data_IF_308276468867
#
_entry.id   IF_308276468867
#
_cell.length_a   1.000
_cell.length_b   1.000
_cell.length_c   1.000
_cell.angle_alpha   90.00
_cell.angle_beta   90.00
_cell.angle_gamma   90.00
#
_symmetry.space_group_name_H-M   'P 1'
#
loop_
_entity.id
_entity.type
_entity.pdbx_description
1 polymer ?
#
# COMPACT_ATOMS: atom_id res chain seq x y z
N UNK A 1 -21.05 8.68 7.83
CA UNK A 1 -20.36 9.13 8.38
C UNK A 1 -20.65 10.73 8.69
N UNK A 2 -21.47 11.19 9.86
CA UNK A 2 -21.71 12.83 10.09
C UNK A 2 -20.54 13.77 9.80
N UNK A 3 -20.97 15.19 9.12
CA UNK A 3 -20.59 16.32 8.54
C UNK A 3 -19.39 16.44 9.90
N UNK A 4 -20.28 16.67 10.97
CA UNK A 4 -19.77 16.89 12.27
C UNK A 4 -18.26 16.32 13.14
N UNK A 5 -18.84 15.05 12.92
CA UNK A 5 -17.70 14.13 13.63
C UNK A 5 -16.28 14.07 12.34
N UNK A 6 -16.88 14.17 10.61
CA UNK A 6 -15.41 14.24 9.44
C UNK A 6 -14.70 15.55 10.15
N UNK A 7 -14.91 16.45 10.33
CA UNK A 7 -14.39 17.93 11.15
C UNK A 7 -13.73 17.57 11.95
N UNK A 8 -14.36 17.13 13.18
CA UNK A 8 -13.53 16.72 14.57
C UNK A 8 -12.58 15.72 14.42
N UNK A 9 -12.49 15.03 13.41
CA UNK A 9 -11.86 13.95 12.89
C UNK A 9 -10.51 14.79 12.25
N UNK A 10 -10.71 15.01 11.44
CA UNK A 10 -9.85 16.25 10.62
C UNK A 10 -8.96 16.80 11.53
N UNK A 11 -9.31 17.71 12.18
CA UNK A 11 -8.67 18.84 13.33
C UNK A 11 -7.81 18.01 14.26
N UNK A 12 -8.72 16.60 14.36
CA UNK A 12 -7.91 15.65 15.28
C UNK A 12 -6.58 14.98 14.88
N UNK A 13 -6.84 14.65 13.38
CA UNK A 13 -5.76 14.02 12.48
C UNK A 13 -4.82 15.27 12.61
N UNK A 14 -4.87 16.62 12.39
CA UNK A 14 -3.89 17.54 11.92
C UNK A 14 -3.11 17.91 13.16
N UNK A 15 -3.75 18.07 14.42
CA UNK A 15 -3.23 17.63 15.40
C UNK A 15 -2.02 17.20 16.45
N UNK A 16 -3.11 15.69 15.57
CA UNK A 16 -1.92 14.64 15.97
C UNK A 16 -0.25 14.42 15.38
N UNK A 17 -0.67 15.03 13.94
CA UNK A 17 0.94 15.34 13.14
C UNK A 17 1.56 16.16 13.61
N UNK A 18 0.94 17.88 13.73
CA UNK A 18 1.93 18.64 14.37
C UNK A 18 2.27 18.40 15.79
N UNK A 19 2.19 17.48 16.83
CA UNK A 19 2.05 17.10 18.27
C UNK A 19 3.66 16.39 18.29
N UNK A 20 4.53 16.80 19.20
CA UNK A 20 5.89 16.32 19.21
C UNK A 20 5.63 15.62 20.65
N UNK A 21 4.92 15.26 20.99
CA UNK A 21 4.46 15.12 22.86
C UNK A 21 4.08 13.44 22.50
N UNK A 22 4.74 12.39 22.75
CA UNK A 22 3.90 10.88 22.61
C UNK A 22 2.85 10.42 23.10
N UNK A 23 2.15 11.13 24.65
CA UNK A 23 1.18 11.19 25.48
C UNK A 23 0.23 11.81 24.33
N UNK A 24 0.50 12.98 24.41
CA UNK A 24 -0.95 13.66 23.56
C UNK A 24 -1.16 13.06 22.27
N UNK A 25 -0.09 12.52 21.55
CA UNK A 25 -0.09 11.09 20.02
C UNK A 25 -0.89 10.24 20.56
N UNK A 26 -0.64 9.45 21.81
CA UNK A 26 -1.73 8.33 22.30
C UNK A 26 -3.08 8.79 22.41
N UNK A 27 -3.23 9.54 23.05
CA UNK A 27 -4.34 10.69 23.77
C UNK A 27 -5.16 10.92 22.42
N UNK A 28 -4.90 11.27 21.30
CA UNK A 28 -5.52 11.54 20.38
C UNK A 28 -5.63 10.55 19.46
N UNK A 29 -5.10 10.00 19.31
CA UNK A 29 -5.13 8.53 18.51
C UNK A 29 -6.21 7.82 19.29
N UNK A 30 -6.19 7.40 19.89
CA UNK A 30 -7.13 6.55 21.44
C UNK A 30 -8.42 7.08 20.48
N UNK A 31 -8.45 8.76 21.26
CA UNK A 31 -10.00 9.08 20.60
C UNK A 31 -10.23 9.17 19.39
N UNK A 32 -9.72 9.31 18.41
CA UNK A 32 -9.64 9.23 17.38
C UNK A 32 -10.26 7.92 16.87
N UNK A 33 -9.64 6.80 16.83
CA UNK A 33 -10.06 5.39 16.84
C UNK A 33 -11.48 4.52 17.61
N UNK A 34 -11.90 5.12 18.76
CA UNK A 34 -12.89 5.15 19.71
C UNK A 34 -14.23 5.80 18.71
N UNK A 35 -14.10 6.51 18.10
CA UNK A 35 -15.34 7.28 17.17
C UNK A 35 -15.19 6.64 15.78
N UNK A 36 -13.81 6.43 15.31
CA UNK A 36 -14.12 5.90 14.00
C UNK A 36 -14.19 4.05 14.01
N UNK A 37 -14.37 3.45 14.81
CA UNK A 37 -14.15 1.88 14.96
C UNK A 37 -14.92 1.35 14.51
N UNK A 38 -16.37 1.93 14.73
CA UNK A 38 -17.80 1.31 14.30
C UNK A 38 -18.00 1.24 12.92
N UNK A 39 -17.43 2.86 12.21
CA UNK A 39 -17.00 2.46 10.58
C UNK A 39 -16.52 2.00 9.63
N UNK A 40 -14.77 1.62 10.65
CA UNK A 40 -13.68 1.24 10.01
C UNK A 40 -14.42 -0.40 10.15
N UNK A 41 -14.60 -1.12 10.95
CA UNK A 41 -15.01 -2.03 11.51
C UNK A 41 -16.09 -2.59 10.24
N UNK A 42 -16.83 -1.59 10.44
CA UNK A 42 -18.07 -2.12 9.39
C UNK A 42 -17.59 -2.26 7.71
N UNK A 43 -16.65 -1.17 7.29
CA UNK A 43 -15.86 -1.07 6.37
C UNK A 43 -15.17 -1.88 5.66
N UNK A 44 -14.57 -2.73 6.87
CA UNK A 44 -13.34 -3.82 6.83
C UNK A 44 -14.12 -5.06 6.60
N UNK A 45 -15.49 -5.50 7.37
CA UNK A 45 -15.77 -6.78 7.17
C UNK A 45 -16.89 -6.22 6.10
N UNK A 46 -17.12 -5.02 5.44
CA UNK A 46 -17.91 -5.07 3.77
C UNK A 46 -16.80 -5.87 2.81
N UNK A 47 -15.38 -5.32 3.01
CA UNK A 47 -14.21 -5.63 2.29
C UNK A 47 -13.90 -7.66 2.33
N UNK A 48 -13.73 -7.48 3.21
CA UNK A 48 -13.95 -9.56 4.14
C UNK A 48 -14.80 -9.94 3.46
N UNK A 49 -16.20 -9.70 3.44
CA UNK A 49 -17.25 -10.48 2.88
C UNK A 49 -17.32 -11.13 1.73
N UNK A 50 -16.79 -9.69 0.65
CA UNK A 50 -16.97 -10.10 -0.71
C UNK A 50 -15.91 -11.30 -1.24
N UNK A 51 -14.89 -11.75 -0.09
CA UNK A 51 -13.90 -12.96 -0.10
C UNK A 51 -14.13 -14.07 1.01
N UNK A 52 -15.15 -13.78 1.42
CA UNK A 52 -15.85 -14.93 1.99
C UNK A 52 -14.91 -15.42 3.45
N UNK A 53 -14.12 -14.37 4.28
CA UNK A 53 -13.38 -14.56 5.46
C UNK A 53 -14.03 -13.92 6.68
N UNK A 54 -14.52 -14.65 7.33
CA UNK A 54 -15.19 -14.08 8.52
C UNK A 54 -14.46 -14.40 9.77
N UNK A 55 -14.29 -13.35 10.72
CA UNK A 55 -13.28 -12.93 11.61
C UNK A 55 -14.01 -12.81 13.03
N UNK A 56 -13.54 -13.39 14.02
CA UNK A 56 -14.25 -12.93 15.68
C UNK A 56 -14.45 -11.76 15.90
N UNK A 57 -15.30 -11.29 16.77
CA UNK A 57 -15.06 -9.96 17.21
C UNK A 57 -14.08 -9.41 17.78
N UNK A 58 -12.78 -10.41 18.36
CA UNK A 58 -11.69 -9.77 18.35
C UNK A 58 -10.27 -9.31 17.13
N UNK A 59 -10.13 -10.34 16.43
CA UNK A 59 -9.63 -10.07 15.09
C UNK A 59 -10.58 -8.85 14.42
N UNK A 60 -11.60 -8.42 14.51
CA UNK A 60 -11.97 -7.37 13.80
C UNK A 60 -11.60 -6.31 14.73
N UNK A 61 -11.80 -6.11 15.56
CA UNK A 61 -11.42 -4.92 16.56
C UNK A 61 -9.69 -4.91 16.76
N UNK A 62 -9.04 -5.87 16.77
CA UNK A 62 -7.16 -5.88 16.01
C UNK A 62 -7.13 -5.79 14.95
N UNK A 63 -7.39 -6.02 13.88
CA UNK A 63 -7.35 -5.30 12.47
C UNK A 63 -7.88 -4.06 11.81
N UNK A 64 -9.29 -3.77 12.72
CA UNK A 64 -9.64 -2.54 12.50
C UNK A 64 -8.61 -1.46 13.48
N UNK A 65 -8.04 -1.67 14.00
CA UNK A 65 -6.80 -0.95 15.08
C UNK A 65 -5.78 -0.66 14.48
N UNK A 66 -5.08 -1.86 13.47
CA UNK A 66 -3.99 -1.89 12.99
C UNK A 66 -4.28 -1.08 11.43
N UNK A 67 -5.35 -1.24 10.83
CA UNK A 67 -6.23 -0.63 9.81
C UNK A 67 -6.20 0.75 9.97
N UNK A 68 -6.53 1.41 11.34
CA UNK A 68 -6.67 2.57 12.02
C UNK A 68 -5.24 3.46 11.75
N UNK A 69 -4.28 2.64 12.80
CA UNK A 69 -3.07 3.39 12.88
C UNK A 69 -2.44 3.54 11.52
N UNK A 70 -2.05 2.37 10.63
CA UNK A 70 -1.52 2.46 9.51
C UNK A 70 -2.22 3.69 8.46
N UNK A 71 -3.41 4.18 8.27
CA UNK A 71 -4.22 4.74 7.39
C UNK A 71 -3.60 5.99 8.40
N UNK A 72 -3.44 6.14 9.42
CA UNK A 72 -3.26 7.61 10.13
C UNK A 72 -1.78 8.08 10.54
N UNK A 73 -1.13 7.15 9.94
CA UNK A 73 0.50 7.41 9.77
C UNK A 73 1.22 7.80 8.48
N UNK A 74 -0.37 7.66 7.52
CA UNK A 74 0.10 8.22 6.49
C UNK A 74 -0.77 9.19 5.95
N UNK A 75 -1.15 9.50 6.92
CA UNK A 75 -2.15 10.99 6.57
C UNK A 75 -1.43 11.95 6.15
N UNK A 76 -1.75 13.06 5.32
CA UNK A 76 -1.03 14.03 4.83
C UNK A 76 -1.82 15.56 4.37
N UNK A 77 -2.49 16.05 5.28
CA UNK A 77 -2.88 17.61 5.47
C UNK A 77 -2.66 17.80 4.59
N UNK A 78 -2.07 18.05 3.46
CA UNK A 78 -1.19 18.96 2.91
C UNK A 78 -1.91 18.66 1.47
N UNK A 79 -2.24 17.18 1.37
CA UNK A 79 -2.99 17.13 0.04
C UNK A 79 -4.31 16.78 0.00
N UNK A 80 -5.18 17.57 0.85
CA UNK A 80 -6.46 17.66 0.75
C UNK A 80 -7.51 16.87 0.60
N UNK A 81 -6.82 15.60 0.26
CA UNK A 81 -7.75 14.54 0.26
C UNK A 81 -8.42 14.49 1.85
N UNK A 82 -10.01 14.32 1.68
CA UNK A 82 -10.80 14.30 2.73
C UNK A 82 -10.33 12.78 3.40
N UNK A 83 -10.35 13.27 4.92
CA UNK A 83 -10.78 12.39 5.82
C UNK A 83 -10.83 10.67 5.72
N UNK A 84 -12.39 10.93 5.43
CA UNK A 84 -12.81 9.44 5.30
C UNK A 84 -12.32 8.93 3.77
N UNK A 85 -12.13 9.19 2.72
CA UNK A 85 -11.57 8.89 1.31
C UNK A 85 -10.03 8.53 1.86
N UNK A 86 -9.37 9.11 2.61
CA UNK A 86 -7.92 8.75 2.98
C UNK A 86 -7.92 7.68 3.61
N UNK A 87 -8.84 7.28 4.55
CA UNK A 87 -9.34 6.63 5.87
C UNK A 87 -9.56 4.85 4.42
N UNK A 88 -10.27 5.00 3.54
CA UNK A 88 -11.45 3.98 2.94
C UNK A 88 -9.91 3.48 1.82
N UNK A 89 -9.32 4.42 1.44
CA UNK A 89 -8.42 4.15 0.63
C UNK A 89 -7.10 3.27 0.94
N UNK A 90 -6.65 3.13 2.54
CA UNK A 90 -5.68 2.90 2.79
C UNK A 90 -5.39 1.75 3.89
N UNK A 91 -6.74 1.77 4.70
CA UNK A 91 -7.64 0.56 4.98
C UNK A 91 -7.12 -0.14 3.59
N UNK A 92 -8.23 0.00 2.92
CA UNK A 92 -8.39 -1.15 1.76
C UNK A 92 -7.13 -1.94 1.31
N UNK A 93 -5.90 -0.61 0.79
CA UNK A 93 -4.82 -1.26 0.74
C UNK A 93 -3.96 -1.48 1.69
N UNK A 94 -4.11 -1.70 3.37
CA UNK A 94 -3.62 -2.19 4.31
C UNK A 94 -4.19 -4.04 4.43
N UNK A 95 -5.44 -4.26 3.83
CA UNK A 95 -6.58 -5.08 4.02
C UNK A 95 -5.67 -6.12 2.71
N UNK A 96 -5.62 -5.60 1.79
CA UNK A 96 -5.15 -6.27 0.49
C UNK A 96 -3.87 -7.02 0.98
N UNK A 97 -2.80 -6.16 1.76
CA UNK A 97 -1.39 -6.55 2.06
C UNK A 97 -1.59 -7.70 2.90
N UNK A 98 -2.39 -6.94 4.02
CA UNK A 98 -2.99 -8.41 5.01
C UNK A 98 -2.96 -9.73 4.60
N UNK A 99 -4.41 -9.71 4.10
CA UNK A 99 -4.74 -11.11 2.93
C UNK A 99 -3.63 -12.11 2.34
N UNK A 100 -2.98 -10.72 1.46
CA UNK A 100 -1.39 -11.56 1.14
C UNK A 100 -0.55 -12.11 1.75
N UNK A 101 -0.58 -11.76 2.93
CA UNK A 101 0.26 -11.75 4.03
C UNK A 101 0.03 -13.52 4.54
N UNK A 102 -1.79 -13.47 5.26
CA UNK A 102 -2.06 -14.41 5.23
C UNK A 102 -2.26 -15.73 4.50
N UNK A 103 -2.18 -15.24 3.49
CA UNK A 103 -1.97 -16.54 2.27
C UNK A 103 -0.88 -17.14 2.01
N UNK A 104 0.29 -16.22 2.16
CA UNK A 104 1.36 -16.92 2.41
C UNK A 104 1.90 -17.79 3.90
N UNK A 105 1.46 -17.47 5.22
CA UNK A 105 1.62 -17.68 6.34
C UNK A 105 0.33 -19.43 6.13
N UNK A 106 -0.43 -19.72 5.20
CA UNK A 106 -0.93 -20.73 4.84
C UNK A 106 -0.29 -21.70 3.63
N UNK A 107 0.60 -21.16 2.45
CA UNK A 107 1.63 -21.81 1.75
C UNK A 107 2.59 -22.05 1.82
N UNK A 108 3.14 -21.47 3.30
CA UNK A 108 4.81 -21.28 3.78
C UNK A 108 4.95 -22.53 4.46
N UNK A 109 4.04 -23.57 4.46
CA UNK A 109 4.81 -24.99 4.33
C UNK A 109 5.24 -24.85 3.13
N UNK A 110 5.59 -24.28 2.05
CA UNK A 110 6.47 -24.62 0.49
C UNK A 110 6.71 -23.15 -0.05
N UNK A 111 8.27 -23.31 0.00
CA UNK A 111 9.05 -22.30 -1.05
C UNK A 111 9.66 -21.55 0.01
N UNK A 112 11.03 -21.70 0.03
CA UNK A 112 12.49 -20.38 0.49
C UNK A 112 12.21 -19.32 -0.59
N UNK A 113 12.68 -18.24 -0.23
CA UNK A 113 13.14 -17.11 -0.80
C UNK A 113 14.41 -17.04 -1.48
N UNK A 114 14.02 -16.40 -2.78
CA UNK A 114 15.51 -17.06 -4.29
C UNK A 114 16.15 -15.70 -3.80
N UNK A 115 17.56 -16.26 -4.25
CA UNK A 115 18.63 -15.52 -4.47
C UNK A 115 18.86 -14.71 -5.78
N UNK A 116 18.05 -13.34 -5.52
CA UNK A 116 17.38 -12.29 -6.42
C UNK A 116 19.33 -11.68 -7.06
N UNK A 117 20.08 -12.49 -6.32
CA UNK A 117 21.43 -11.79 -6.71
C UNK A 117 22.29 -12.35 -8.07
N UNK A 118 21.95 -13.64 -8.28
CA UNK A 118 22.59 -14.68 -8.90
C UNK A 118 22.01 -14.50 -10.68
N UNK A 119 20.62 -14.35 -10.55
CA UNK A 119 20.05 -14.35 -11.79
C UNK A 119 20.53 -13.61 -12.76
N UNK A 120 20.46 -14.02 -14.30
CA UNK A 120 20.63 -13.59 -15.61
C UNK A 120 20.11 -12.08 -16.26
N UNK A 121 20.74 -11.05 -15.84
CA UNK A 121 19.88 -9.46 -15.76
C UNK A 121 18.99 -9.62 -16.58
N UNK A 122 19.46 -10.14 -18.24
CA UNK A 122 18.83 -9.69 -19.75
C UNK A 122 17.66 -10.51 -19.80
N UNK A 123 17.36 -11.10 -19.03
CA UNK A 123 15.73 -12.25 -18.90
C UNK A 123 14.96 -11.37 -18.26
N UNK A 124 14.08 -10.58 -18.46
CA UNK A 124 13.30 -9.83 -17.81
C UNK A 124 11.79 -11.06 -17.27
N UNK A 125 11.78 -11.92 -17.95
CA UNK A 125 11.32 -13.19 -17.99
C UNK A 125 11.92 -14.12 -16.77
N UNK A 126 12.83 -13.91 -16.51
CA UNK A 126 13.68 -14.55 -15.79
C UNK A 126 13.39 -14.26 -14.07
N UNK A 127 13.53 -12.89 -13.87
CA UNK A 127 12.99 -11.89 -12.72
C UNK A 127 11.70 -11.78 -12.71
N UNK A 128 10.46 -12.35 -13.56
CA UNK A 128 9.29 -12.37 -13.38
C UNK A 128 9.04 -13.48 -12.38
N UNK A 129 9.61 -14.60 -13.31
CA UNK A 129 9.43 -16.37 -12.76
C UNK A 129 9.98 -16.59 -11.31
N UNK A 130 11.00 -15.58 -10.73
CA UNK A 130 11.47 -15.94 -9.55
C UNK A 130 10.35 -14.86 -8.33
N UNK A 131 9.96 -14.32 -8.99
CA UNK A 131 9.00 -13.03 -8.82
C UNK A 131 7.35 -12.71 -9.05
N UNK A 132 7.05 -13.99 -8.73
CA UNK A 132 5.13 -14.36 -9.02
C UNK A 132 4.25 -12.82 -8.38
N UNK A 133 5.08 -12.56 -7.93
CA UNK A 133 3.78 -11.16 -7.24
C UNK A 133 4.33 -9.78 -7.76
N UNK A 134 5.31 -10.04 -8.61
CA UNK A 134 5.62 -8.81 -9.06
C UNK A 134 4.75 -8.64 -10.70
N UNK A 135 4.97 -10.08 -11.18
CA UNK A 135 4.11 -10.67 -12.17
C UNK A 135 2.76 -10.57 -12.67
N UNK A 136 2.19 -10.91 -11.25
CA UNK A 136 0.73 -10.87 -10.95
C UNK A 136 0.56 -9.05 -10.88
N UNK A 137 1.07 -7.90 -10.08
CA UNK A 137 0.81 -6.82 -9.66
C UNK A 137 1.14 -6.28 -11.47
N UNK A 138 2.28 -6.58 -12.13
CA UNK A 138 2.21 -5.95 -13.32
C UNK A 138 0.97 -6.60 -14.28
N UNK A 139 -0.04 -7.63 -14.48
CA UNK A 139 -1.12 -7.49 -14.69
C UNK A 139 -2.11 -6.84 -14.78
N UNK A 140 -2.41 -6.35 -13.16
CA UNK A 140 -3.21 -5.54 -12.58
C UNK A 140 -3.29 -4.03 -13.49
N UNK A 141 -1.91 -3.82 -13.72
CA UNK A 141 -1.60 -2.17 -14.07
C UNK A 141 -1.80 -2.12 -15.95
N UNK A 142 -2.68 -0.96 -15.99
CA UNK A 142 -2.78 -0.32 -17.30
C UNK A 142 -2.27 -0.02 -18.29
N UNK A 143 -1.83 -1.20 -19.36
CA UNK A 143 -1.03 -1.15 -20.36
C UNK A 143 0.00 -0.33 -20.71
N UNK A 144 -0.62 1.20 -20.62
CA UNK A 144 0.43 2.02 -20.41
C UNK A 144 1.36 2.78 -19.39
N UNK A 145 1.07 1.82 -18.41
CA UNK A 145 1.89 1.97 -17.51
C UNK A 145 2.95 0.70 -17.07
N UNK A 146 2.50 -0.07 -17.47
CA UNK A 146 3.26 -1.83 -17.57
C UNK A 146 5.09 -1.37 -18.06
N UNK A 147 4.62 0.06 -18.98
CA UNK A 147 6.45 0.07 -19.72
C UNK A 147 7.20 0.65 -18.23
N UNK A 148 6.11 1.56 -17.55
CA UNK A 148 6.99 2.72 -16.55
C UNK A 148 7.22 1.48 -15.46
N UNK A 149 6.60 0.65 -15.06
CA UNK A 149 6.29 -0.38 -14.47
C UNK A 149 7.75 -1.72 -14.29
N UNK A 150 7.75 -2.01 -15.86
CA UNK A 150 9.25 -2.78 -15.90
C UNK A 150 10.44 -1.89 -15.61
N UNK A 151 10.67 -0.79 -16.74
CA UNK A 151 11.58 0.30 -16.08
C UNK A 151 12.00 0.62 -14.96
N UNK A 152 10.81 0.60 -14.04
CA UNK A 152 11.23 0.20 -12.72
C UNK A 152 11.74 -0.45 -11.74
N UNK A 153 11.66 -1.70 -12.32
CA UNK A 153 12.31 -2.93 -11.82
C UNK A 153 13.95 -2.91 -12.17
N UNK A 154 14.07 -2.97 -13.74
CA UNK A 154 15.32 -2.77 -14.18
C UNK A 154 15.88 -1.19 -13.77
N UNK A 155 15.66 -0.64 -13.19
CA UNK A 155 16.44 0.66 -12.28
C UNK A 155 16.51 0.21 -10.99
N UNK A 156 15.82 -0.61 -9.93
CA UNK A 156 16.16 -1.34 -8.81
C UNK A 156 17.41 -2.49 -9.12
N UNK A 157 17.35 -2.92 -10.05
CA UNK A 157 18.32 -3.96 -10.95
C UNK A 157 19.74 -3.43 -11.16
N UNK A 158 20.27 -2.57 -10.91
CA UNK A 158 21.28 -1.83 -10.68
C UNK A 158 22.08 -1.05 -12.16
N UNK A 159 20.86 -1.56 -13.56
CA UNK A 159 21.80 -1.51 -14.26
C UNK A 159 21.07 0.21 -15.09
N UNK A 160 22.24 0.97 -15.46
CA UNK A 160 21.77 2.44 -16.09
C UNK A 160 21.44 2.28 -17.91
N UNK A 161 20.75 1.05 -18.29
CA UNK A 161 20.11 1.03 -19.67
C UNK A 161 19.62 2.47 -20.22
N UNK A 162 20.04 3.02 -20.66
CA UNK A 162 19.26 4.12 -20.94
C UNK A 162 18.22 4.88 -20.64
N UNK A 163 17.91 5.45 -19.74
CA UNK A 163 17.22 6.35 -18.86
C UNK A 163 16.26 7.40 -20.07
N UNK A 164 16.81 7.84 -21.00
CA UNK A 164 16.55 8.49 -21.95
C UNK A 164 15.45 7.77 -23.38
N UNK A 165 15.65 6.35 -23.53
CA UNK A 165 15.14 5.51 -24.45
C UNK A 165 13.86 4.46 -24.44
N UNK A 166 13.40 4.17 -22.86
CA UNK A 166 12.61 3.70 -22.41
C UNK A 166 11.20 5.14 -22.28
N UNK A 167 12.08 6.31 -21.60
CA UNK A 167 11.29 7.69 -21.65
C UNK A 167 10.57 8.12 -22.97
N UNK A 168 10.90 7.60 -24.00
CA UNK A 168 10.45 7.99 -25.14
C UNK A 168 9.56 6.93 -26.06
N UNK A 169 8.84 5.64 -25.12
CA UNK A 169 8.28 4.36 -25.44
C UNK A 169 7.14 4.91 -24.60
N UNK A 170 6.61 5.85 -23.59
CA UNK A 170 5.65 6.14 -22.42
C UNK A 170 4.65 7.02 -23.30
N UNK A 171 3.47 6.64 -23.63
CA UNK A 171 2.69 7.70 -23.84
C UNK A 171 2.52 8.98 -22.83
N UNK A 172 2.94 8.93 -21.65
CA UNK A 172 2.71 9.84 -20.84
C UNK A 172 3.80 10.74 -20.66
N UNK A 173 3.36 12.13 -20.76
CA UNK A 173 4.31 13.68 -20.46
C UNK A 173 5.19 13.22 -19.07
N UNK A 174 6.42 13.65 -18.99
CA UNK A 174 7.32 13.77 -18.24
C UNK A 174 7.10 14.02 -16.75
N UNK A 175 6.52 14.59 -16.62
CA UNK A 175 6.38 14.33 -15.10
C UNK A 175 5.44 13.27 -14.37
N UNK A 176 4.27 13.25 -15.55
CA UNK A 176 3.12 12.04 -14.89
C UNK A 176 4.21 10.47 -14.95
N UNK A 177 5.21 10.37 -16.05
CA UNK A 177 5.93 8.91 -16.15
C UNK A 177 7.68 9.23 -14.64
N UNK A 178 7.46 10.44 -14.49
CA UNK A 178 8.50 10.11 -12.87
C UNK A 178 7.97 9.79 -11.63
N UNK A 179 6.71 10.50 -11.53
CA UNK A 179 5.62 10.25 -10.21
C UNK A 179 5.09 8.62 -10.65
N UNK A 180 4.70 8.21 -11.62
CA UNK A 180 4.32 6.65 -11.51
C UNK A 180 5.86 5.99 -11.68
N UNK A 181 7.21 6.07 -11.71
CA UNK A 181 8.09 5.22 -11.23
C UNK A 181 8.92 5.63 -10.56
N UNK A 182 8.78 6.59 -9.52
CA UNK A 182 8.69 6.49 -8.11
C UNK A 182 8.01 5.87 -6.94
N UNK A 183 6.22 6.09 -7.43
CA UNK A 183 5.46 5.07 -6.81
C UNK A 183 6.01 3.77 -7.21
N UNK A 184 5.87 3.21 -8.52
CA UNK A 184 6.39 1.64 -9.23
C UNK A 184 7.42 1.62 -8.30
N UNK A 185 8.85 2.26 -8.10
CA UNK A 185 10.06 1.73 -7.12
C UNK A 185 9.29 1.45 -5.54
N UNK A 186 8.66 2.16 -4.55
CA UNK A 186 8.39 2.23 -3.29
C UNK A 186 7.58 1.03 -3.55
N UNK A 187 6.48 0.45 -4.74
CA UNK A 187 5.85 -1.04 -4.99
C UNK A 187 6.73 -2.34 -4.60
N UNK A 188 8.29 -1.79 -5.93
CA UNK A 188 9.17 -3.13 -6.38
C UNK A 188 9.89 -3.44 -4.68
N UNK A 189 10.42 -2.34 -4.66
CA UNK A 189 10.98 -2.19 -3.20
C UNK A 189 10.53 -2.70 -1.75
N UNK A 190 9.03 -2.61 -2.06
CA UNK A 190 8.39 -3.22 -1.12
C UNK A 190 8.32 -4.58 -1.05
N UNK A 191 8.33 -5.14 -2.56
CA UNK A 191 7.88 -6.43 -2.80
C UNK A 191 9.32 -7.17 -2.53
N UNK A 192 10.10 -6.63 -2.39
CA UNK A 192 11.73 -7.29 -2.66
C UNK A 192 12.37 -7.39 -1.02
N UNK A 193 12.13 -6.09 -0.19
CA UNK A 193 12.67 -6.52 0.76
C UNK A 193 11.90 -6.92 2.01
N UNK A 194 10.74 -8.39 1.67
CA UNK A 194 9.95 -9.25 2.07
C UNK A 194 11.05 -10.26 2.73
#
# INVERSE_FOLDING_TARGET
MDHHLIRYLEDKAKKYISSHDIKEKETIRNDMFTKMSPTIGNWIMSILKYRKIYLSPQEKLSLGWEGFVFSLHHFHPERNIPLPNHFYGYTRFFLLSWLSGKKKVENQNVIMTPDIENSNPDDLEALYEQMDELKQFRETIPKDYKKIFDDAILSIAGRPKDKIAYKKSSNYGYYKYCEAKKVFKLVIDFLLRK
#
